data_IF_296070915562
#
_entry.id   IF_296070915562
#
_cell.length_a   1.000
_cell.length_b   1.000
_cell.length_c   1.000
_cell.angle_alpha   90.00
_cell.angle_beta   90.00
_cell.angle_gamma   90.00
#
_symmetry.space_group_name_H-M   'P 1'
#
loop_
_entity.id
_entity.type
_entity.pdbx_description
1 polymer ?
#
# COMPACT_ATOMS: atom_id res chain seq x y z
N UNK A 1 -8.48 8.88 -12.35
CA UNK A 1 -9.71 8.06 -11.83
C UNK A 1 -10.57 7.07 -12.50
N UNK A 2 -10.63 7.25 -14.03
CA UNK A 2 -11.39 6.28 -14.50
C UNK A 2 -10.42 4.27 -14.54
N UNK A 3 -8.81 4.44 -14.19
CA UNK A 3 -8.53 3.42 -13.62
C UNK A 3 -8.12 3.06 -12.33
N UNK A 4 -8.85 3.79 -11.49
CA UNK A 4 -9.14 3.19 -9.87
C UNK A 4 -10.50 2.78 -10.05
N UNK A 5 -11.62 3.01 -10.73
CA UNK A 5 -12.83 2.79 -11.00
C UNK A 5 -13.15 1.87 -11.53
N UNK A 6 -12.02 1.24 -12.75
CA UNK A 6 -12.25 0.10 -13.57
C UNK A 6 -11.86 -1.11 -12.97
N UNK A 7 -11.66 -0.75 -11.60
CA UNK A 7 -10.80 -1.81 -10.51
C UNK A 7 -11.90 -2.08 -9.03
N UNK A 8 -13.32 -1.55 -9.49
CA UNK A 8 -14.19 -1.67 -8.67
C UNK A 8 -14.19 -3.99 -8.03
N UNK A 9 -14.40 -4.15 -8.68
CA UNK A 9 -14.28 -5.41 -9.16
C UNK A 9 -13.08 -6.06 -7.52
N UNK A 10 -12.46 -5.61 -7.33
CA UNK A 10 -11.19 -5.60 -6.23
C UNK A 10 -11.98 -5.04 -4.84
N UNK A 11 -13.07 -4.42 -4.86
CA UNK A 11 -13.90 -3.77 -3.66
C UNK A 11 -14.46 -5.16 -2.52
N UNK A 12 -15.03 -5.73 -2.69
CA UNK A 12 -15.29 -7.00 -2.51
C UNK A 12 -14.00 -8.06 -1.57
N UNK A 13 -12.86 -8.18 -2.29
CA UNK A 13 -11.55 -8.57 -1.70
C UNK A 13 -11.42 -7.46 -0.60
N UNK A 14 -11.50 -6.17 -0.97
CA UNK A 14 -11.25 -4.93 0.09
C UNK A 14 -11.50 -5.34 1.48
N UNK A 15 -13.37 -5.09 0.97
CA UNK A 15 -13.89 -5.60 2.15
C UNK A 15 -13.48 -7.08 3.11
N UNK A 16 -13.59 -8.32 2.50
CA UNK A 16 -12.95 -9.08 3.06
C UNK A 16 -11.46 -9.22 3.78
N UNK A 17 -10.54 -8.43 3.35
CA UNK A 17 -9.34 -8.00 4.35
C UNK A 17 -9.84 -7.32 5.45
N UNK A 18 -10.34 -6.29 5.03
CA UNK A 18 -11.24 -5.38 6.82
C UNK A 18 -11.80 -6.13 7.09
N UNK A 19 -12.58 -7.37 7.49
CA UNK A 19 -12.94 -8.56 8.38
C UNK A 19 -11.97 -9.06 8.96
N UNK A 20 -11.23 -9.79 7.82
CA UNK A 20 -10.27 -10.68 8.33
C UNK A 20 -9.27 -9.84 9.29
N UNK A 21 -9.29 -8.51 9.01
CA UNK A 21 -8.33 -7.49 9.57
C UNK A 21 -8.93 -7.46 11.21
N UNK A 22 -10.37 -7.61 11.68
CA UNK A 22 -11.07 -7.68 12.74
C UNK A 22 -11.05 -8.50 13.50
N UNK A 23 -11.14 -10.04 12.58
CA UNK A 23 -11.04 -11.38 13.45
C UNK A 23 -9.64 -11.11 13.59
N UNK A 24 -8.45 -11.14 12.89
CA UNK A 24 -6.95 -11.11 14.15
C UNK A 24 -6.60 -10.06 14.59
N UNK A 25 -7.68 -9.11 14.63
CA UNK A 25 -7.39 -8.40 16.26
C UNK A 25 -8.08 -8.84 17.32
N UNK A 26 -9.45 -9.65 17.36
CA UNK A 26 -9.86 -10.60 18.46
C UNK A 26 -9.34 -11.66 18.71
N UNK A 27 -8.52 -12.31 17.68
CA UNK A 27 -8.04 -13.65 17.65
C UNK A 27 -6.65 -13.45 18.73
N UNK A 28 -5.89 -12.27 18.41
CA UNK A 28 -4.79 -11.62 18.31
C UNK A 28 -4.45 -10.69 18.90
N UNK A 29 -4.86 -11.14 20.51
CA UNK A 29 -4.61 -9.17 20.81
C UNK A 29 -3.46 -8.59 21.29
N UNK A 30 -2.10 -9.76 21.60
CA UNK A 30 -1.03 -9.21 21.60
C UNK A 30 -0.25 -8.79 20.31
N UNK A 31 -1.02 -8.76 19.12
CA UNK A 31 -0.85 -7.91 17.70
C UNK A 31 -1.09 -6.57 17.85
N UNK A 32 0.24 -5.85 17.54
CA UNK A 32 -0.48 -4.14 17.88
C UNK A 32 -1.09 -3.82 16.51
N UNK A 33 -1.98 -3.13 16.93
CA UNK A 33 -3.18 -2.91 15.96
C UNK A 33 -2.66 -2.36 14.71
N UNK A 34 -1.58 -1.05 14.88
CA UNK A 34 -1.28 -0.42 13.53
C UNK A 34 -0.57 -1.48 12.87
N UNK A 35 -0.02 -2.57 13.01
CA UNK A 35 0.44 -3.89 12.19
C UNK A 35 -0.56 -4.39 11.70
N UNK A 36 -1.44 -4.76 11.77
CA UNK A 36 -2.55 -5.31 11.32
C UNK A 36 -3.60 -4.96 10.80
N UNK A 37 -3.78 -3.12 10.59
CA UNK A 37 -4.17 -1.98 9.98
C UNK A 37 -3.23 -1.51 8.48
N UNK A 38 -2.19 -1.76 8.99
CA UNK A 38 -0.79 -1.38 8.10
C UNK A 38 -1.01 -2.07 7.21
N UNK A 39 -0.85 -4.11 7.57
CA UNK A 39 -0.73 -5.23 6.47
C UNK A 39 -1.89 -5.15 5.54
N UNK A 40 -3.66 -5.30 6.40
CA UNK A 40 -4.41 -5.11 5.55
C UNK A 40 -4.92 -4.24 4.69
N UNK A 41 -4.45 -2.63 5.25
CA UNK A 41 -4.48 -1.31 4.04
C UNK A 41 -3.55 -1.91 3.28
N UNK A 42 -2.42 -1.95 3.23
CA UNK A 42 -1.60 -2.14 2.21
C UNK A 42 -2.09 -3.19 1.35
N UNK A 43 -2.46 -4.35 1.81
CA UNK A 43 -3.13 -5.23 0.46
C UNK A 43 -4.57 -4.64 0.10
N UNK A 44 -5.03 -4.15 0.51
CA UNK A 44 -6.78 -3.97 0.52
C UNK A 44 -6.76 -3.07 -0.66
N UNK A 45 -5.56 -1.70 -0.31
CA UNK A 45 -5.56 -0.59 -1.38
C UNK A 45 -4.78 -0.67 -2.35
N UNK A 46 -3.88 -1.61 -2.67
CA UNK A 46 -2.51 -2.36 -4.01
C UNK A 46 -3.35 -2.27 -5.17
N UNK A 47 -4.22 -2.86 -5.38
CA UNK A 47 -5.08 -3.47 -6.27
C UNK A 47 -5.60 -1.48 -7.03
N UNK A 48 -6.06 -0.88 -6.23
CA UNK A 48 -6.59 0.19 -6.74
C UNK A 48 -5.35 1.39 -7.58
N UNK A 49 -4.20 1.41 -6.92
CA UNK A 49 -2.93 1.90 -7.48
C UNK A 49 -2.70 1.57 -8.81
N UNK A 50 -2.95 0.44 -9.49
CA UNK A 50 -2.22 -0.18 -10.90
C UNK A 50 -2.81 0.58 -11.78
N UNK A 51 -3.64 1.16 -12.07
CA UNK A 51 -3.34 2.11 -13.32
C UNK A 51 -2.15 3.49 -13.10
N UNK A 52 -2.40 3.56 -11.85
CA UNK A 52 -0.74 3.96 -11.67
C UNK A 52 0.48 3.58 -12.53
N UNK A 53 0.31 2.22 -11.92
CA UNK A 53 1.55 1.58 -12.40
C UNK A 53 1.80 1.25 -13.89
N UNK A 54 0.52 1.11 -14.44
CA UNK A 54 0.61 0.88 -15.95
C UNK A 54 1.13 1.63 -16.28
N UNK A 55 0.68 3.18 -16.53
CA UNK A 55 1.69 4.54 -16.86
C UNK A 55 2.40 4.55 -16.34
N UNK A 56 3.36 4.60 -15.51
CA UNK A 56 4.32 4.51 -15.01
C UNK A 56 5.13 3.69 -15.63
N UNK A 57 5.14 2.43 -15.67
CA UNK A 57 5.85 1.52 -16.04
C UNK A 57 6.15 1.63 -18.14
N UNK A 58 5.57 2.47 -18.54
CA UNK A 58 5.35 2.96 -19.90
C UNK A 58 4.99 4.28 -20.03
N UNK A 59 6.52 5.19 -20.14
CA UNK A 59 6.79 6.56 -20.45
C UNK A 59 6.28 7.65 -21.95
N UNK A 60 5.81 6.19 -22.81
CA UNK A 60 5.48 6.80 -24.04
C UNK A 60 3.85 7.18 -23.61
N UNK A 61 3.12 6.15 -23.17
CA UNK A 61 2.10 7.15 -22.61
C UNK A 61 1.82 7.30 -21.47
N UNK A 62 2.85 7.98 -20.77
CA UNK A 62 2.65 8.99 -19.94
C UNK A 62 2.78 10.29 -20.98
N UNK A 63 3.85 10.42 -21.84
CA UNK A 63 3.81 11.94 -22.99
C UNK A 63 2.79 12.08 -23.32
N UNK A 64 2.29 11.26 -24.05
CA UNK A 64 0.99 11.36 -24.62
C UNK A 64 -0.14 12.25 -23.51
N UNK A 65 0.00 12.09 -22.27
CA UNK A 65 -1.47 12.73 -21.52
C UNK A 65 -0.91 14.10 -20.97
N UNK A 66 0.35 14.64 -21.83
CA UNK A 66 0.59 16.73 -21.40
C UNK A 66 0.42 17.04 -19.82
N UNK A 67 0.77 15.80 -19.16
CA UNK A 67 0.54 16.09 -17.47
C UNK A 67 2.19 16.23 -16.95
N UNK A 68 2.14 16.87 -16.31
CA UNK A 68 3.27 16.93 -15.13
C UNK A 68 3.06 15.66 -14.13
N UNK A 69 4.35 14.72 -14.16
CA UNK A 69 4.80 13.39 -13.11
C UNK A 69 4.04 13.82 -11.66
N UNK A 70 4.26 15.12 -11.50
CA UNK A 70 4.06 15.29 -10.02
C UNK A 70 1.87 15.78 -9.84
N UNK A 71 1.80 16.03 -11.05
CA UNK A 71 0.16 16.00 -11.03
C UNK A 71 -0.39 14.82 -10.90
N UNK A 72 0.13 13.59 -12.52
CA UNK A 72 0.15 12.93 -12.29
C UNK A 72 -0.19 11.27 -11.10
N UNK A 73 0.69 12.10 -10.50
CA UNK A 73 1.09 11.44 -8.75
C UNK A 73 0.10 11.38 -7.96
N UNK A 74 -0.19 12.59 -7.87
CA UNK A 74 -0.91 14.08 -6.48
C UNK A 74 -2.50 12.89 -6.92
N UNK A 75 -2.98 13.54 -8.37
CA UNK A 75 -4.83 12.83 -8.52
C UNK A 75 -4.57 11.69 -8.26
N UNK A 76 -3.86 10.67 -9.02
CA UNK A 76 -3.89 9.62 -8.48
C UNK A 76 -3.93 8.79 -6.89
N UNK A 77 -2.67 10.00 -6.54
CA UNK A 77 -2.63 9.58 -5.20
C UNK A 77 -4.46 10.08 -3.98
N UNK A 78 -4.75 11.32 -4.39
CA UNK A 78 -5.92 11.78 -4.04
C UNK A 78 -6.93 10.31 -3.89
N UNK A 79 -7.20 9.80 -5.23
CA UNK A 79 -7.99 9.07 -5.98
C UNK A 79 -7.95 7.87 -4.67
N UNK A 80 -6.57 7.53 -4.09
CA UNK A 80 -6.10 6.13 -3.72
C UNK A 80 -6.23 6.50 -2.07
N UNK A 81 -6.06 7.85 -1.52
CA UNK A 81 -6.37 8.28 -0.53
C UNK A 81 -8.09 8.03 -0.08
N UNK A 82 -8.66 8.43 -0.65
CA UNK A 82 -10.18 8.60 -0.91
C UNK A 82 -10.72 6.79 -0.49
N UNK A 83 -10.01 6.26 -1.53
CA UNK A 83 -10.33 5.10 -1.45
C UNK A 83 -10.28 4.28 0.27
N UNK A 84 -9.26 4.33 0.45
CA UNK A 84 -8.20 4.39 1.52
C UNK A 84 -9.07 4.90 3.21
N UNK A 85 -9.79 6.27 2.80
CA UNK A 85 -10.87 6.78 3.92
C UNK A 85 -11.69 5.71 4.20
N UNK A 86 -12.68 5.39 2.50
CA UNK A 86 -13.63 4.39 3.03
C UNK A 86 -13.60 3.37 3.45
N UNK A 87 -11.55 2.59 3.07
CA UNK A 87 -11.81 1.37 3.60
C UNK A 87 -11.16 1.44 5.53
N UNK A 88 -11.03 2.51 5.47
CA UNK A 88 -10.90 2.75 6.81
C UNK A 88 -12.07 2.90 7.69
N UNK A 89 -13.33 3.29 7.28
CA UNK A 89 -14.52 3.86 7.68
C UNK A 89 -15.49 2.52 7.60
N UNK A 90 -14.63 1.73 6.26
CA UNK A 90 -15.30 0.25 6.25
C UNK A 90 -14.93 -0.87 7.81
N UNK A 91 -13.60 -0.19 7.92
CA UNK A 91 -13.16 -0.95 8.87
C UNK A 91 -13.46 -0.38 10.97
N UNK A 92 -14.14 0.75 10.62
CA UNK A 92 -14.38 1.04 11.41
C UNK A 92 -15.28 0.64 12.14
N UNK A 93 -16.39 0.65 11.20
CA UNK A 93 -17.60 -0.05 10.91
C UNK A 93 -17.69 -1.65 11.32
N UNK A 94 -16.97 -2.42 10.98
CA UNK A 94 -16.40 -3.77 10.87
C UNK A 94 -16.28 -3.65 12.40
N UNK A 95 -15.32 -3.32 13.19
CA UNK A 95 -14.32 -3.22 14.68
C UNK A 95 -15.53 -2.75 15.60
N UNK A 96 -16.38 -1.62 15.37
CA UNK A 96 -18.34 -1.46 16.24
C UNK A 96 -18.69 -2.92 16.26
N UNK A 97 -19.06 -3.38 15.24
CA UNK A 97 -19.78 -4.37 15.36
C UNK A 97 -19.07 -5.84 15.77
N UNK A 98 -17.88 -6.07 15.72
CA UNK A 98 -17.16 -6.56 16.33
C UNK A 98 -17.16 -6.39 17.69
N UNK A 99 -17.58 -5.09 18.97
CA UNK A 99 -17.26 -4.95 19.86
C UNK A 99 -16.32 -4.68 20.62
N UNK A 100 -15.32 -4.15 19.60
CA UNK A 100 -13.72 -3.89 19.63
C UNK A 100 -13.45 -2.85 18.74
N UNK A 101 -12.43 -2.10 19.32
CA UNK A 101 -11.74 -0.60 19.06
C UNK A 101 -10.53 -0.89 18.86
N UNK A 102 -9.77 -0.30 17.74
CA UNK A 102 -7.86 0.00 17.84
C UNK A 102 -8.03 1.54 18.62
N UNK A 103 -6.94 1.73 18.65
CA UNK A 103 -6.18 2.81 19.19
C UNK A 103 -6.06 3.27 18.03
N UNK A 104 -5.87 5.74 18.58
CA UNK A 104 -5.71 6.17 17.09
C UNK A 104 -4.68 5.91 16.47
N UNK A 105 -3.63 5.59 16.45
CA UNK A 105 -2.23 5.84 16.58
C UNK A 105 -2.52 3.94 14.84
N UNK A 106 -3.30 3.37 15.31
CA UNK A 106 -3.70 2.42 13.95
C UNK A 106 -4.03 2.87 12.56
N UNK A 107 -4.77 3.77 13.39
CA UNK A 107 -5.26 4.72 12.09
C UNK A 107 -4.48 5.22 11.24
N UNK A 108 -3.30 5.83 11.45
CA UNK A 108 -2.47 6.54 10.84
C UNK A 108 -1.63 5.66 9.85
N UNK A 109 -1.37 4.05 10.42
CA UNK A 109 -1.16 2.83 9.32
C UNK A 109 -1.93 2.97 8.01
N UNK A 110 -2.99 3.73 7.38
CA UNK A 110 -3.87 4.03 6.49
C UNK A 110 -3.03 4.75 5.72
N UNK A 111 -3.16 6.29 6.36
CA UNK A 111 -1.81 7.02 5.03
C UNK A 111 -0.58 6.48 4.94
N UNK A 112 -0.57 6.20 6.07
CA UNK A 112 1.14 5.39 5.93
C UNK A 112 1.19 4.47 4.44
N UNK A 113 0.03 3.58 4.55
CA UNK A 113 0.03 2.15 3.42
C UNK A 113 0.02 3.12 2.43
N UNK A 114 -0.71 4.04 1.52
CA UNK A 114 -1.42 5.27 0.68
C UNK A 114 -0.29 5.43 0.23
N UNK A 115 0.95 6.21 1.27
CA UNK A 115 1.86 6.43 0.49
C UNK A 115 3.37 5.28 0.41
N UNK A 116 3.67 4.17 0.40
CA UNK A 116 4.21 3.19 0.59
C UNK A 116 3.54 2.18 -0.55
N UNK A 117 2.13 2.42 -0.99
CA UNK A 117 1.80 1.99 -2.28
C UNK A 117 2.01 3.05 -3.73
N UNK A 118 1.83 4.21 -3.35
CA UNK A 118 2.54 5.26 -4.58
C UNK A 118 3.97 5.36 -4.83
N UNK A 119 4.88 4.66 -3.29
CA UNK A 119 6.09 4.67 -3.77
C UNK A 119 6.70 2.99 -4.19
N UNK A 120 5.35 2.24 -4.05
CA UNK A 120 5.86 0.84 -5.11
C UNK A 120 5.28 1.86 -6.34
N UNK A 121 4.32 1.62 -6.75
CA UNK A 121 3.89 1.63 -8.11
C UNK A 121 4.62 2.85 -8.97
N UNK A 122 5.24 3.68 -8.47
CA UNK A 122 6.08 4.63 -9.04
C UNK A 122 7.43 4.47 -9.13
N UNK A 123 7.92 3.19 -8.75
CA UNK A 123 9.45 2.67 -8.76
C UNK A 123 9.71 2.91 -10.43
N UNK A 124 11.27 3.45 -10.59
CA UNK A 124 11.46 3.05 -11.45
C UNK A 124 11.76 2.27 -12.51
N UNK A 125 11.97 1.51 -13.82
CA UNK A 125 12.33 0.58 -14.35
C UNK A 125 13.25 0.08 -13.81
N UNK A 126 13.15 -1.57 -14.08
CA UNK A 126 13.89 -2.39 -13.57
C UNK A 126 15.92 -2.10 -14.20
N UNK A 127 16.26 -1.82 -13.73
CA UNK A 127 17.61 -1.76 -14.46
C UNK A 127 18.87 -2.89 -13.81
N UNK A 128 19.51 -3.63 -15.20
CA UNK A 128 19.83 -4.43 -14.57
C UNK A 128 21.87 -4.33 -15.08
N UNK A 129 21.92 -3.13 -15.26
CA UNK A 129 23.73 -2.55 -15.41
C UNK A 129 24.66 -2.69 -14.48
N UNK A 130 23.71 -2.98 -13.39
CA UNK A 130 24.88 -3.11 -11.98
C UNK A 130 26.16 -4.14 -11.74
N UNK A 131 26.78 -4.07 -11.43
CA UNK A 131 28.14 -4.80 -11.51
C UNK A 131 28.18 -5.57 -10.27
N UNK A 132 27.66 -4.64 -8.85
CA UNK A 132 27.38 -5.70 -7.53
C UNK A 132 26.16 -6.06 -7.34
N UNK A 133 26.94 -8.06 -6.62
CA UNK A 133 25.85 -8.74 -6.46
C UNK A 133 25.49 -8.60 -4.75
N UNK A 134 24.34 -8.68 -4.29
CA UNK A 134 24.23 -9.56 -2.65
C UNK A 134 23.88 -10.64 -2.69
N UNK A 135 24.18 -11.32 -1.82
CA UNK A 135 23.87 -12.69 -1.29
C UNK A 135 22.12 -12.77 -1.22
N UNK A 136 21.39 -13.69 -1.19
CA UNK A 136 20.31 -13.49 -1.27
C UNK A 136 20.18 -15.27 -0.69
N UNK A 137 18.88 -15.68 0.16
CA UNK A 137 18.41 -16.89 0.39
C UNK A 137 18.27 -17.65 -1.44
N UNK A 138 18.00 -17.06 -2.23
CA UNK A 138 17.65 -17.24 -3.63
C UNK A 138 19.02 -17.49 -4.20
N UNK A 139 20.27 -17.24 -4.32
CA UNK A 139 20.90 -16.64 -4.84
C UNK A 139 21.54 -15.42 -5.22
N UNK A 140 22.28 -15.26 -5.91
CA UNK A 140 23.26 -14.01 -6.06
C UNK A 140 22.19 -12.46 -6.52
N UNK A 141 21.93 -11.81 -6.55
CA UNK A 141 21.09 -10.77 -7.30
C UNK A 141 21.73 -9.45 -7.26
N UNK A 142 21.28 -8.63 -8.15
CA UNK A 142 21.75 -7.46 -8.62
C UNK A 142 21.33 -6.46 -7.28
N UNK A 143 21.88 -5.66 -6.94
CA UNK A 143 21.78 -4.86 -5.61
C UNK A 143 20.94 -3.79 -5.90
N UNK A 144 20.53 -3.39 -7.26
CA UNK A 144 19.54 -2.40 -7.71
C UNK A 144 18.07 -2.98 -7.82
N UNK A 145 18.33 -4.23 -8.49
CA UNK A 145 16.79 -4.99 -8.26
C UNK A 145 16.49 -5.22 -7.00
N UNK A 146 17.60 -5.48 -5.52
CA UNK A 146 16.72 -5.96 -4.39
C UNK A 146 16.27 -4.41 -3.52
N UNK A 147 17.03 -3.43 -4.08
CA UNK A 147 16.74 -2.08 -3.68
C UNK A 147 15.14 -1.77 -4.50
N UNK A 148 15.03 -2.24 -5.62
CA UNK A 148 13.92 -1.94 -6.78
C UNK A 148 12.32 -2.37 -6.09
N UNK A 149 13.23 -3.95 -5.78
CA UNK A 149 11.74 -4.42 -5.10
C UNK A 149 11.05 -4.15 -3.93
N UNK A 150 12.35 -3.66 -2.79
CA UNK A 150 11.47 -3.17 -1.75
C UNK A 150 11.36 -1.89 -1.92
N UNK A 151 11.30 -1.30 -2.78
CA UNK A 151 10.88 0.51 -2.91
C UNK A 151 9.18 0.49 -2.49
N UNK A 152 9.21 0.87 -1.30
CA UNK A 152 8.01 1.18 -0.62
C UNK A 152 7.24 -0.06 0.32
N UNK A 153 7.61 -0.82 -0.09
CA UNK A 153 7.66 -2.20 1.44
C UNK A 153 8.55 -1.49 2.58
N UNK A 154 9.46 -0.84 1.85
CA UNK A 154 10.62 -0.15 3.13
C UNK A 154 10.11 0.48 3.78
N UNK A 155 9.22 1.71 3.27
CA UNK A 155 8.43 2.64 4.30
C UNK A 155 7.14 2.20 4.73
N UNK A 156 6.68 1.19 4.65
CA UNK A 156 5.43 0.26 5.14
C UNK A 156 6.52 -0.67 6.22
N UNK A 157 7.28 -1.02 6.16
CA UNK A 157 7.71 -2.05 7.34
C UNK A 157 8.31 -0.58 8.04
N UNK A 158 9.18 -0.08 7.95
CA UNK A 158 9.44 0.65 9.08
C UNK A 158 8.50 1.41 9.93
N UNK A 159 7.16 2.13 9.27
CA UNK A 159 6.13 2.78 9.41
C UNK A 159 5.57 2.22 10.61
N UNK A 160 5.30 1.18 9.85
CA UNK A 160 4.14 -0.08 10.73
C UNK A 160 5.45 -0.02 12.26
N UNK A 161 6.15 -0.66 12.37
CA UNK A 161 7.75 -0.92 13.18
C UNK A 161 7.25 0.55 14.55
N UNK A 162 6.94 1.45 13.66
CA UNK A 162 7.14 2.47 14.57
C UNK A 162 6.17 3.32 14.68
N UNK A 163 5.16 3.34 14.43
CA UNK A 163 3.52 3.25 14.60
C UNK A 163 3.38 2.22 15.78
N UNK A 164 3.82 0.86 15.65
CA UNK A 164 3.64 -0.11 16.28
C UNK A 164 4.21 0.15 18.16
N UNK A 165 5.70 0.90 18.30
CA UNK A 165 6.23 1.17 18.99
C UNK A 165 5.89 2.48 19.90
N UNK A 166 4.79 3.12 19.39
CA UNK A 166 4.17 4.54 19.94
C UNK A 166 3.04 4.44 20.65
N UNK A 167 2.59 3.21 20.79
CA UNK A 167 1.29 2.91 21.45
C UNK A 167 1.67 1.68 22.36
#
# INVERSE_FOLDING_TARGET
FAGTLGRSRYAGAAALVGFAVVVAHIALPTVPGAVLVGIGAYVALTPFAGGLGELWRNPGRRRWLGTSNRELVLTHGLALAGIGICWAALLAVVTLAGGTSFGLGAWLAVPLSVLSILRTVTRTAVDYGNPAFVDTPMGPMPANLVRQLFRGLDLQAIGIVVLAAAV
#
